data_IF_431926725486
#
_entry.id   IF_431926725486
#
_cell.length_a   1.000
_cell.length_b   1.000
_cell.length_c   1.000
_cell.angle_alpha   90.00
_cell.angle_beta   90.00
_cell.angle_gamma   90.00
#
_symmetry.space_group_name_H-M   'P 1'
#
loop_
_entity.id
_entity.type
_entity.pdbx_description
1 polymer ?
#
# COMPACT_ATOMS: atom_id res chain seq x y z
N UNK A 1 24.22 -57.90 -28.18
CA UNK A 1 23.30 -57.99 -28.41
C UNK A 1 22.36 -57.09 -27.41
N UNK A 2 22.58 -55.41 -27.38
CA UNK A 2 21.22 -54.58 -27.14
C UNK A 2 21.03 -54.15 -25.70
N UNK A 3 21.77 -53.00 -24.59
CA UNK A 3 21.93 -51.94 -23.98
C UNK A 3 20.66 -52.15 -22.74
N UNK A 4 20.90 -52.54 -21.65
CA UNK A 4 20.50 -52.25 -20.46
C UNK A 4 20.45 -51.15 -19.99
N UNK A 5 19.94 -49.90 -20.04
CA UNK A 5 19.77 -48.51 -19.22
C UNK A 5 18.23 -47.94 -19.26
N UNK A 6 17.84 -47.96 -18.42
CA UNK A 6 16.41 -47.24 -18.23
C UNK A 6 16.43 -46.81 -16.99
N UNK A 7 17.52 -45.50 -16.70
CA UNK A 7 17.42 -44.40 -15.30
C UNK A 7 16.04 -44.20 -15.07
N UNK A 8 15.32 -44.48 -14.42
CA UNK A 8 14.36 -44.20 -13.51
C UNK A 8 14.90 -42.68 -12.91
N UNK A 9 14.81 -41.44 -12.92
CA UNK A 9 15.30 -40.59 -12.09
C UNK A 9 14.03 -39.25 -12.45
N UNK A 10 13.22 -39.30 -11.95
CA UNK A 10 11.66 -38.56 -12.43
C UNK A 10 11.31 -37.57 -11.00
N UNK A 11 11.69 -36.33 -11.00
CA UNK A 11 10.63 -35.51 -10.35
C UNK A 11 10.16 -36.08 -8.68
N UNK A 12 10.87 -35.90 -7.69
CA UNK A 12 10.71 -35.28 -6.72
C UNK A 12 11.42 -33.44 -6.69
N UNK A 13 10.64 -32.85 -7.61
CA UNK A 13 10.73 -31.24 -7.49
C UNK A 13 10.17 -30.62 -6.21
N UNK A 14 11.12 -30.83 -4.92
CA UNK A 14 10.58 -30.11 -3.65
C UNK A 14 10.11 -29.06 -3.98
N UNK A 15 8.65 -29.29 -3.92
CA UNK A 15 7.92 -27.93 -3.85
C UNK A 15 8.30 -27.01 -2.47
N UNK A 16 9.49 -26.74 -1.91
CA UNK A 16 10.27 -25.87 -0.94
C UNK A 16 9.30 -24.44 -0.94
N UNK A 17 8.69 -24.63 0.14
CA UNK A 17 8.23 -23.07 -0.29
C UNK A 17 8.73 -21.86 -0.04
N UNK A 18 8.72 -21.29 -1.57
CA UNK A 18 9.18 -20.01 -1.77
C UNK A 18 9.63 -19.04 -0.67
N UNK A 19 10.76 -19.08 -0.15
CA UNK A 19 11.56 -18.56 0.99
C UNK A 19 12.14 -17.21 0.49
N UNK A 20 12.42 -17.15 -0.90
CA UNK A 20 13.24 -16.65 -1.55
C UNK A 20 12.21 -15.18 -1.33
N UNK A 21 11.44 -15.00 -1.08
CA UNK A 21 10.21 -13.66 -1.36
C UNK A 21 10.31 -13.08 -0.22
N UNK A 22 10.42 -13.73 1.02
CA UNK A 22 10.17 -13.36 2.23
C UNK A 22 11.80 -12.76 2.47
N UNK A 23 13.13 -13.25 1.75
CA UNK A 23 14.04 -12.59 2.03
C UNK A 23 14.27 -10.96 1.55
N UNK A 24 13.50 -10.71 0.55
CA UNK A 24 13.86 -9.39 0.12
C UNK A 24 12.95 -8.15 1.09
N UNK A 25 12.03 -8.35 2.05
CA UNK A 25 11.74 -7.38 2.76
C UNK A 25 12.00 -8.15 4.59
N UNK A 26 13.11 -9.09 4.69
CA UNK A 26 13.43 -9.63 6.30
C UNK A 26 14.27 -8.53 6.51
N UNK A 27 14.71 -7.89 6.19
CA UNK A 27 15.85 -6.95 6.53
C UNK A 27 14.75 -6.03 7.57
N UNK A 28 15.90 -5.32 8.32
CA UNK A 28 15.84 -3.75 8.96
C UNK A 28 15.83 -2.60 8.43
N UNK A 29 14.82 -2.05 7.63
CA UNK A 29 14.91 -0.94 6.80
C UNK A 29 14.46 0.45 7.91
N UNK A 30 15.80 1.36 7.58
CA UNK A 30 16.10 2.89 8.17
C UNK A 30 16.28 3.59 7.16
N UNK A 31 15.29 4.81 6.65
CA UNK A 31 14.88 5.33 5.95
C UNK A 31 14.86 6.33 6.27
N UNK A 32 15.63 7.82 6.14
CA UNK A 32 15.07 9.20 6.29
C UNK A 32 15.13 10.17 5.23
N UNK A 33 14.06 11.20 5.20
CA UNK A 33 14.04 12.28 5.00
C UNK A 33 14.11 13.47 4.98
N UNK A 34 14.14 14.87 4.34
CA UNK A 34 14.44 16.04 5.39
C UNK A 34 14.16 17.13 4.71
N UNK A 35 13.23 18.27 5.62
CA UNK A 35 13.25 20.26 4.50
C UNK A 35 14.61 20.80 5.82
N UNK A 36 13.86 21.87 5.29
CA UNK A 36 14.33 22.97 6.23
C UNK A 36 14.50 22.56 7.31
N UNK A 37 13.14 22.39 7.91
CA UNK A 37 12.80 22.44 9.38
C UNK A 37 12.83 21.37 10.03
N UNK A 38 12.49 20.31 8.89
CA UNK A 38 12.48 18.67 9.78
C UNK A 38 13.79 17.79 9.12
N UNK A 39 13.77 16.76 10.16
CA UNK A 39 14.14 15.57 9.72
C UNK A 39 12.84 14.31 10.22
N UNK A 40 13.11 13.71 9.45
CA UNK A 40 11.96 12.29 9.40
C UNK A 40 12.88 11.04 9.03
N UNK A 41 12.69 10.82 10.33
CA UNK A 41 13.12 8.57 10.45
C UNK A 41 12.36 8.12 10.05
N UNK A 42 12.56 6.58 9.57
CA UNK A 42 10.90 5.90 9.16
C UNK A 42 12.20 4.58 9.40
N UNK A 43 11.38 3.27 10.36
CA UNK A 43 12.18 2.57 10.45
C UNK A 43 10.78 1.68 10.48
N UNK A 44 11.35 0.15 10.12
CA UNK A 44 10.44 -0.97 10.34
C UNK A 44 11.76 -2.30 10.38
N UNK A 45 10.89 -3.08 11.06
CA UNK A 45 12.06 -4.51 11.55
C UNK A 45 11.02 -5.61 11.02
N UNK A 46 11.55 -6.34 10.39
CA UNK A 46 10.30 -7.67 9.68
C UNK A 46 11.70 -8.75 10.88
N UNK A 47 12.60 -8.56 11.25
CA UNK A 47 12.88 -9.79 12.00
C UNK A 47 12.06 -10.25 13.09
N UNK A 48 11.49 -9.44 13.55
CA UNK A 48 10.64 -9.57 15.23
C UNK A 48 9.60 -10.28 14.57
N UNK A 49 9.68 -11.89 14.25
CA UNK A 49 7.88 -12.94 14.25
C UNK A 49 7.27 -12.34 14.72
N UNK A 50 7.00 -12.50 16.48
CA UNK A 50 6.61 -11.91 17.15
C UNK A 50 5.87 -10.54 17.27
N UNK A 51 6.37 -9.64 16.94
CA UNK A 51 5.61 -8.31 17.02
C UNK A 51 4.76 -8.32 15.54
N UNK A 52 5.50 -8.98 14.60
CA UNK A 52 4.82 -9.27 13.18
C UNK A 52 3.23 -9.98 13.74
N UNK A 53 3.59 -11.07 14.23
CA UNK A 53 2.38 -11.66 14.63
C UNK A 53 1.88 -11.19 15.48
N UNK A 54 2.07 -10.47 16.62
CA UNK A 54 1.54 -9.69 17.18
C UNK A 54 0.22 -8.56 16.83
N UNK A 55 1.18 -8.15 15.31
CA UNK A 55 0.33 -6.86 14.44
C UNK A 55 -0.25 -7.16 13.41
N UNK A 56 -0.22 -8.86 12.91
CA UNK A 56 -0.77 -9.36 11.65
C UNK A 56 -1.83 -10.51 12.11
N UNK A 57 -2.95 -10.00 12.04
CA UNK A 57 -4.13 -11.18 12.34
C UNK A 57 -4.97 -10.81 10.75
N UNK A 58 -4.81 -10.91 9.78
CA UNK A 58 -5.70 -10.71 8.72
C UNK A 58 -7.00 -10.55 9.06
N UNK A 59 -7.77 -10.65 9.82
CA UNK A 59 -9.06 -10.57 10.32
C UNK A 59 -9.58 -9.38 11.37
N UNK A 60 -7.97 -8.56 12.06
CA UNK A 60 -7.52 -7.81 12.79
C UNK A 60 -7.97 -5.94 11.97
N UNK A 61 -8.56 -5.49 12.28
CA UNK A 61 -8.43 -4.33 12.33
C UNK A 61 -7.26 -3.53 11.70
N UNK A 62 -7.44 -2.92 10.51
CA UNK A 62 -6.00 -2.47 9.79
C UNK A 62 -5.45 -1.03 10.48
N UNK A 63 -6.12 -0.53 11.22
CA UNK A 63 -5.64 0.45 12.31
C UNK A 63 -4.58 -0.14 13.13
N UNK A 64 -4.65 -1.17 13.33
CA UNK A 64 -3.20 -1.40 14.41
C UNK A 64 -1.64 -1.21 13.76
N UNK A 65 -1.85 -0.89 12.47
CA UNK A 65 -0.68 -0.26 12.11
C UNK A 65 -0.30 1.10 12.85
N UNK A 66 -1.39 1.49 12.97
CA UNK A 66 -1.58 3.44 13.73
C UNK A 66 -1.56 2.98 14.94
N UNK A 67 -2.26 2.21 15.57
CA UNK A 67 -2.15 1.88 17.17
C UNK A 67 -0.53 1.18 17.98
N UNK A 68 -0.39 2.49 18.73
CA UNK A 68 0.57 2.29 19.82
C UNK A 68 1.43 1.15 20.38
N UNK A 69 0.10 -0.07 19.90
CA UNK A 69 0.74 -1.77 20.02
C UNK A 69 1.80 -2.25 18.66
N UNK A 70 1.35 -1.28 17.52
CA UNK A 70 2.46 -1.46 16.92
C UNK A 70 4.13 -0.83 16.80
N UNK A 71 5.06 -2.09 17.23
CA UNK A 71 6.29 -1.35 17.85
C UNK A 71 7.08 -2.32 16.29
N UNK A 72 6.55 -2.49 15.37
CA UNK A 72 7.76 -3.30 14.02
C UNK A 72 7.68 -1.99 13.17
N UNK A 73 6.47 -1.00 12.85
CA UNK A 73 7.35 0.08 12.28
C UNK A 73 6.94 1.05 13.06
N UNK A 74 7.59 2.34 12.58
CA UNK A 74 7.37 3.87 12.88
C UNK A 74 7.77 4.83 12.43
N UNK A 75 7.20 6.15 12.59
CA UNK A 75 8.09 7.10 11.88
C UNK A 75 8.12 8.20 13.11
N UNK A 76 9.47 8.99 12.93
CA UNK A 76 9.81 9.97 14.28
C UNK A 76 10.05 11.17 13.27
N UNK A 77 9.53 11.81 13.74
CA UNK A 77 10.09 13.64 13.02
C UNK A 77 10.62 14.58 14.23
N UNK A 78 12.31 14.54 13.70
CA UNK A 78 12.54 15.43 14.55
C UNK A 78 12.74 17.35 13.97
N UNK A 79 12.70 18.42 15.26
CA UNK A 79 12.89 20.03 14.53
C UNK A 79 14.82 19.47 14.06
N UNK A 80 14.81 20.12 13.10
CA UNK A 80 16.44 20.53 12.55
C UNK A 80 16.90 21.67 13.26
N UNK A 81 16.21 22.70 14.24
CA UNK A 81 16.53 23.89 14.63
C UNK A 81 16.97 23.70 15.99
N UNK A 82 16.69 22.32 16.73
CA UNK A 82 17.05 22.05 18.56
C UNK A 82 17.06 20.54 18.51
N UNK A 83 16.60 19.58 17.49
CA UNK A 83 16.80 18.46 17.68
C UNK A 83 15.89 17.46 18.38
N UNK A 84 14.51 18.35 18.82
CA UNK A 84 13.65 17.92 19.23
C UNK A 84 12.70 16.92 18.77
N UNK A 85 12.25 15.85 19.23
CA UNK A 85 11.09 14.81 18.52
C UNK A 85 10.14 15.62 18.33
N UNK A 86 9.55 15.87 17.52
CA UNK A 86 8.09 16.70 17.34
C UNK A 86 7.13 15.38 17.61
N UNK A 87 7.36 14.29 17.15
CA UNK A 87 6.29 13.42 17.18
C UNK A 87 7.06 11.54 16.89
N UNK A 88 6.10 10.64 17.60
CA UNK A 88 6.78 9.45 17.00
C UNK A 88 5.44 8.55 16.71
N UNK A 89 5.43 8.26 15.68
CA UNK A 89 3.83 7.48 15.62
C UNK A 89 4.20 6.43 14.82
N UNK A 90 3.24 5.20 15.06
CA UNK A 90 3.47 4.44 14.69
C UNK A 90 2.90 3.71 13.00
N UNK A 91 3.38 2.98 12.08
CA UNK A 91 3.15 3.51 10.50
C UNK A 91 3.07 1.70 10.38
N UNK A 92 2.46 1.69 8.89
CA UNK A 92 2.94 0.81 8.07
C UNK A 92 4.19 0.94 7.55
N UNK A 93 4.90 -0.28 6.84
CA UNK A 93 6.48 -0.21 6.48
C UNK A 93 6.49 0.31 5.27
N UNK A 94 7.47 1.43 4.89
CA UNK A 94 7.86 2.40 3.70
C UNK A 94 9.03 1.70 3.02
N UNK A 95 9.08 1.78 1.86
CA UNK A 95 10.43 2.12 1.20
C UNK A 95 10.87 3.24 1.06
N UNK A 96 10.13 4.14 0.90
CA UNK A 96 10.17 5.54 0.87
C UNK A 96 9.85 6.80 1.54
N UNK A 97 10.42 7.13 1.98
CA UNK A 97 10.08 8.74 2.74
C UNK A 97 10.36 10.16 2.09
N UNK A 98 9.27 11.27 2.37
CA UNK A 98 9.45 12.42 1.56
C UNK A 98 8.40 13.22 2.54
N UNK A 99 9.37 14.38 2.80
CA UNK A 99 8.62 15.50 3.21
C UNK A 99 8.52 16.75 2.59
N UNK A 100 7.28 17.39 2.46
CA UNK A 100 7.10 18.61 1.66
C UNK A 100 8.19 19.89 2.08
N UNK A 101 8.47 20.87 1.06
CA UNK A 101 9.31 21.55 1.13
C UNK A 101 9.03 22.58 1.75
N UNK A 102 7.65 23.12 2.48
CA UNK A 102 7.05 23.51 3.60
C UNK A 102 6.92 23.15 4.75
N UNK A 103 7.39 22.26 5.07
CA UNK A 103 7.53 20.90 5.97
C UNK A 103 6.30 20.19 6.42
N UNK A 104 4.76 21.08 5.88
CA UNK A 104 3.26 20.81 6.73
C UNK A 104 3.20 19.59 6.30
N UNK A 105 3.85 18.16 5.46
CA UNK A 105 3.57 17.30 5.26
C UNK A 105 4.67 15.85 5.14
N UNK A 106 4.19 14.81 5.90
CA UNK A 106 5.32 13.80 6.02
C UNK A 106 4.91 12.56 5.07
N UNK A 107 5.24 12.03 3.74
CA UNK A 107 4.60 11.12 3.26
C UNK A 107 5.36 9.84 3.39
N UNK A 108 4.56 9.04 3.46
CA UNK A 108 5.16 7.28 3.66
C UNK A 108 4.86 6.74 1.79
N UNK A 109 5.71 6.28 1.35
CA UNK A 109 5.52 5.30 0.00
C UNK A 109 5.87 3.62 0.67
N UNK A 110 5.09 3.10 -0.31
CA UNK A 110 5.83 1.66 0.08
C UNK A 110 5.15 0.97 -1.27
N UNK A 111 6.46 0.00 -1.60
CA UNK A 111 6.53 -1.07 -2.72
C UNK A 111 6.50 -2.25 -2.08
N UNK A 112 5.91 -2.44 -0.55
CA UNK A 112 5.96 -3.68 -0.01
C UNK A 112 4.57 -3.68 -0.32
N UNK A 113 3.97 -5.17 -0.22
CA UNK A 113 2.46 -5.56 -0.13
C UNK A 113 2.24 -6.65 0.62
N UNK A 114 3.33 -7.54 1.29
CA UNK A 114 3.09 -8.46 2.02
C UNK A 114 2.86 -7.80 3.34
N UNK A 115 1.90 -7.85 4.42
CA UNK A 115 1.87 -7.67 5.64
C UNK A 115 1.71 -6.18 5.66
N UNK A 116 1.24 -5.62 4.06
CA UNK A 116 1.56 -4.06 4.17
C UNK A 116 -0.03 -2.89 4.10
N UNK A 117 -0.86 -3.07 4.81
CA UNK A 117 -2.23 -2.50 4.21
C UNK A 117 -2.14 -0.91 3.83
N UNK A 118 -1.25 -0.77 3.80
CA UNK A 118 -1.13 0.31 3.19
C UNK A 118 0.13 0.91 2.48
N UNK A 119 0.18 0.99 1.13
CA UNK A 119 1.52 1.74 0.35
C UNK A 119 1.44 3.40 1.00
N UNK A 120 0.49 4.15 0.59
CA UNK A 120 1.03 5.65 0.68
C UNK A 120 0.17 5.60 1.71
N UNK A 121 0.62 7.06 2.67
CA UNK A 121 0.27 7.84 3.88
C UNK A 121 0.57 9.10 4.07
N UNK A 122 -0.29 9.66 4.28
CA UNK A 122 0.16 11.28 4.44
C UNK A 122 -0.07 11.72 5.56
N UNK A 123 0.87 12.33 6.32
CA UNK A 123 1.02 12.23 7.69
C UNK A 123 0.79 14.02 7.26
N UNK A 124 0.09 15.13 8.37
CA UNK A 124 0.32 16.32 8.47
C UNK A 124 1.64 16.48 9.46
N UNK A 125 1.81 17.57 9.70
CA UNK A 125 3.15 18.49 10.50
C UNK A 125 2.77 18.10 11.93
N UNK A 126 1.91 17.84 12.42
CA UNK A 126 1.93 17.23 14.14
C UNK A 126 1.54 15.75 13.73
N UNK A 127 1.61 15.15 13.09
CA UNK A 127 1.60 13.65 13.17
C UNK A 127 0.18 12.35 12.84
N UNK A 128 -1.11 13.63 12.07
CA UNK A 128 -2.41 13.12 12.11
C UNK A 128 -2.03 12.51 10.88
N UNK A 129 -2.67 11.18 10.60
CA UNK A 129 -3.02 10.75 9.46
C UNK A 129 -3.99 11.23 8.88
N UNK A 130 -3.84 12.03 7.64
CA UNK A 130 -4.67 12.62 6.51
C UNK A 130 -5.64 12.20 5.39
N UNK A 131 -4.87 11.18 5.11
CA UNK A 131 -4.82 10.11 3.97
C UNK A 131 -4.11 8.74 4.05
N UNK A 132 -4.64 7.79 3.73
CA UNK A 132 -4.09 6.39 3.38
C UNK A 132 -5.15 5.62 2.35
N UNK A 133 -4.04 5.05 1.77
CA UNK A 133 -4.11 4.13 0.66
C UNK A 133 -3.74 2.80 0.46
N UNK A 134 -4.20 1.76 0.60
CA UNK A 134 -4.13 0.23 0.05
C UNK A 134 -3.76 0.64 -2.04
N UNK A 135 -2.82 0.05 -2.41
CA UNK A 135 -2.02 0.43 -3.70
C UNK A 135 -2.68 -1.19 -4.32
N UNK A 136 -3.50 -1.21 -5.20
CA UNK A 136 -3.73 -2.99 -5.67
C UNK A 136 -4.25 -2.57 -7.42
N UNK A 137 -4.07 -3.82 -8.12
CA UNK A 137 -4.08 -3.98 -9.34
C UNK A 137 -5.43 -3.93 -9.59
N UNK A 138 -6.32 -4.23 -8.52
CA UNK A 138 -7.60 -3.85 -8.98
C UNK A 138 -8.62 -3.75 -7.60
N UNK A 139 -9.51 -2.81 -7.94
CA UNK A 139 -10.83 -2.77 -7.06
C UNK A 139 -12.04 -3.42 -7.93
N UNK A 140 -13.16 -3.69 -7.07
CA UNK A 140 -14.41 -4.01 -7.36
C UNK A 140 -15.22 -2.65 -7.57
N UNK A 141 -15.68 -2.26 -8.93
CA UNK A 141 -16.54 -1.12 -9.34
C UNK A 141 -18.07 -1.24 -8.89
N UNK A 142 -18.66 -0.32 -8.07
CA UNK A 142 -20.10 -0.16 -8.38
C UNK A 142 -20.40 1.35 -8.04
N UNK A 143 -21.77 1.50 -8.87
CA UNK A 143 -22.65 2.37 -8.95
C UNK A 143 -23.15 2.17 -7.24
N UNK A 144 -23.57 3.05 -6.58
CA UNK A 144 -24.40 3.73 -5.19
C UNK A 144 -25.35 2.18 -5.09
N UNK A 145 -26.44 2.51 -6.14
CA UNK A 145 -27.69 1.31 -5.99
C UNK A 145 -26.94 -0.09 -5.85
N UNK A 146 -25.90 -0.52 -6.99
CA UNK A 146 -25.32 -2.04 -7.56
C UNK A 146 -24.91 -2.17 -5.58
N UNK A 147 -23.81 -0.92 -4.98
CA UNK A 147 -22.91 -1.64 -3.73
C UNK A 147 -24.43 -1.54 -2.63
N UNK A 148 -25.46 -1.09 -3.06
CA UNK A 148 -26.32 -1.37 -1.75
C UNK A 148 -26.74 -2.62 -1.94
N UNK A 149 -27.18 -3.26 -3.18
CA UNK A 149 -27.86 -4.51 -3.22
C UNK A 149 -26.84 -5.63 -3.12
N UNK A 150 -25.61 -5.22 -3.13
CA UNK A 150 -24.39 -6.55 -3.00
C UNK A 150 -24.55 -6.38 -1.29
N UNK A 151 -24.07 -4.91 -0.26
CA UNK A 151 -24.16 -4.82 0.58
C UNK A 151 -25.72 -5.87 1.43
N UNK A 152 -26.73 -5.94 0.72
CA UNK A 152 -27.97 -5.92 1.44
C UNK A 152 -28.03 -7.75 1.26
N UNK A 153 -27.41 -8.08 -0.33
CA UNK A 153 -27.08 -10.14 -0.24
C UNK A 153 -26.23 -10.35 0.59
N UNK A 154 -25.17 -9.17 0.92
CA UNK A 154 -24.12 -10.28 1.89
C UNK A 154 -23.53 -9.14 3.08
N UNK A 155 -24.61 -9.16 3.80
CA UNK A 155 -25.11 -7.94 5.09
C UNK A 155 -23.41 -8.66 6.01
N UNK A 156 -23.14 -9.50 6.51
CA UNK A 156 -21.50 -9.87 7.47
C UNK A 156 -20.43 -9.44 6.58
N UNK A 157 -20.41 -8.81 5.23
CA UNK A 157 -19.17 -8.96 4.16
C UNK A 157 -19.20 -6.65 4.66
N UNK A 158 -20.09 -6.29 4.94
CA UNK A 158 -20.71 -4.98 5.20
C UNK A 158 -19.57 -4.27 5.70
N UNK A 159 -18.68 -4.42 7.00
CA UNK A 159 -18.18 -4.12 7.43
C UNK A 159 -16.73 -3.60 7.00
N UNK A 160 -15.84 -4.99 6.92
CA UNK A 160 -14.35 -5.33 6.55
C UNK A 160 -15.10 -4.81 4.73
N UNK A 161 -15.71 -4.69 3.52
CA UNK A 161 -15.70 -3.56 2.42
C UNK A 161 -15.65 -2.53 2.72
N UNK A 162 -16.28 -2.27 3.76
CA UNK A 162 -16.51 -0.55 3.94
C UNK A 162 -15.41 0.25 4.18
N UNK A 163 -14.51 -0.72 5.21
CA UNK A 163 -13.05 0.13 5.42
C UNK A 163 -12.51 0.66 4.25
N UNK A 164 -12.09 -0.48 3.17
CA UNK A 164 -11.49 -0.17 2.25
C UNK A 164 -12.21 0.51 0.86
N UNK A 165 -13.51 1.07 1.37
CA UNK A 165 -14.25 2.03 0.16
C UNK A 165 -13.83 3.42 0.06
N UNK A 166 -13.27 3.22 -1.64
CA UNK A 166 -12.86 4.29 -2.29
C UNK A 166 -14.14 5.16 -3.14
N UNK A 167 -14.11 6.63 -3.03
CA UNK A 167 -15.45 7.12 -4.01
C UNK A 167 -14.81 7.79 -4.92
N UNK A 168 -14.50 7.50 -5.99
CA UNK A 168 -13.93 8.61 -7.34
C UNK A 168 -15.22 8.47 -8.55
N UNK A 169 -15.19 9.64 -9.02
CA UNK A 169 -16.53 9.95 -10.28
C UNK A 169 -17.65 9.06 -9.63
N UNK A 170 -18.22 10.13 -8.45
CA UNK A 170 -19.33 8.99 -8.45
C UNK A 170 -19.63 7.69 -8.16
N UNK A 171 -18.47 7.00 -8.55
CA UNK A 171 -18.52 5.59 -8.26
C UNK A 171 -17.77 4.77 -7.15
N UNK A 172 -18.28 3.98 -6.35
CA UNK A 172 -17.60 3.04 -5.08
C UNK A 172 -16.13 1.94 -5.66
N UNK A 173 -15.29 2.02 -5.26
CA UNK A 173 -14.59 1.10 -5.12
C UNK A 173 -14.05 0.54 -4.29
N UNK A 174 -14.52 -0.48 -4.29
CA UNK A 174 -13.99 -1.98 -2.79
C UNK A 174 -12.97 -2.63 -3.17
N UNK A 175 -11.99 -2.48 -2.21
CA UNK A 175 -10.80 -2.96 -2.19
C UNK A 175 -11.09 -4.23 -2.09
N UNK A 176 -11.02 -5.72 -2.30
CA UNK A 176 -11.13 -6.61 -2.03
C UNK A 176 -9.62 -7.53 -2.36
N UNK A 177 -8.36 -7.21 -2.84
CA UNK A 177 -7.76 -7.34 -3.38
C UNK A 177 -6.75 -7.54 -1.56
N UNK A 178 -6.72 -7.29 -0.63
CA UNK A 178 -6.44 -7.34 0.91
C UNK A 178 -6.02 -8.59 1.25
N UNK A 179 -4.90 -8.91 2.02
CA UNK A 179 -4.55 -9.86 3.02
C UNK A 179 -5.99 -10.41 3.49
N UNK A 180 -6.12 -11.69 3.61
CA UNK A 180 -7.44 -12.30 4.72
C UNK A 180 -8.71 -12.27 3.92
N UNK A 181 -8.76 -11.36 2.89
CA UNK A 181 -10.16 -11.03 2.26
C UNK A 181 -10.28 -12.72 1.77
N UNK A 182 -10.27 -12.99 0.64
CA UNK A 182 -10.85 -14.68 0.73
C UNK A 182 -11.37 -15.17 1.81
N UNK A 183 -10.47 -15.49 2.83
CA UNK A 183 -11.21 -15.83 4.01
C UNK A 183 -11.98 -15.23 4.64
N UNK A 184 -12.14 -14.21 5.16
CA UNK A 184 -13.14 -13.05 5.71
C UNK A 184 -14.52 -12.63 4.98
N UNK A 185 -14.71 -13.17 3.38
CA UNK A 185 -16.01 -13.00 2.90
C UNK A 185 -16.51 -14.24 2.27
N UNK A 186 -17.93 -14.81 1.90
CA UNK A 186 -18.34 -16.02 1.52
C UNK A 186 -17.79 -15.52 0.20
N UNK A 187 -17.66 -17.19 -0.17
CA UNK A 187 -17.14 -17.55 -2.22
C UNK A 187 -17.79 -16.52 -3.11
N UNK A 188 -18.82 -16.79 -2.97
CA UNK A 188 -20.20 -16.18 -3.61
C UNK A 188 -19.93 -14.91 -3.82
N UNK A 189 -19.39 -13.79 -3.14
CA UNK A 189 -19.22 -12.24 -2.78
C UNK A 189 -17.99 -11.99 -3.18
N UNK A 190 -17.11 -13.12 -2.89
CA UNK A 190 -15.45 -12.77 -3.69
C UNK A 190 -15.87 -12.82 -5.09
N UNK A 191 -16.54 -14.15 -5.61
CA UNK A 191 -16.84 -14.31 -6.69
C UNK A 191 -17.10 -12.63 -8.07
N UNK A 192 -18.31 -12.49 -7.12
CA UNK A 192 -18.93 -11.43 -7.67
C UNK A 192 -18.32 -10.24 -7.68
N UNK A 193 -17.40 -9.25 -6.65
CA UNK A 193 -16.08 -8.72 -6.40
C UNK A 193 -14.98 -9.12 -8.10
N UNK A 194 -15.25 -10.13 -7.96
CA UNK A 194 -13.67 -10.29 -9.14
C UNK A 194 -14.36 -10.20 -10.23
N UNK A 195 -15.85 -10.29 -10.48
CA UNK A 195 -16.09 -10.29 -11.94
C UNK A 195 -16.82 -8.68 -12.10
N UNK A 196 -16.75 -7.86 -11.01
CA UNK A 196 -16.17 -6.29 -11.04
C UNK A 196 -15.21 -5.91 -11.36
N UNK A 197 -14.07 -6.70 -11.26
CA UNK A 197 -12.87 -5.97 -11.13
C UNK A 197 -12.44 -4.60 -11.62
N UNK A 198 -12.02 -3.79 -11.65
CA UNK A 198 -11.49 -2.91 -12.67
C UNK A 198 -10.16 -2.25 -11.96
N UNK A 199 -9.17 -2.15 -12.59
CA UNK A 199 -7.53 -1.18 -12.36
C UNK A 199 -8.21 -0.17 -10.65
N UNK A 200 -7.24 0.13 -10.26
CA UNK A 200 -7.59 1.03 -9.18
C UNK A 200 -7.81 2.68 -9.76
N UNK A 201 -8.48 3.47 -9.32
CA UNK A 201 -8.60 4.91 -10.42
C UNK A 201 -7.62 5.70 -9.73
N UNK A 202 -6.68 5.75 -9.04
CA UNK A 202 -5.48 6.46 -8.85
C UNK A 202 -4.31 5.77 -9.51
N UNK A 203 -4.51 4.16 -9.73
CA UNK A 203 -2.74 4.06 -9.66
C UNK A 203 -3.29 2.83 -10.86
N UNK A 204 -3.71 2.70 -11.88
CA UNK A 204 -4.34 2.07 -13.00
C UNK A 204 -3.28 1.19 -13.61
N UNK A 205 -2.03 1.64 -13.36
CA UNK A 205 -1.37 0.97 -13.98
C UNK A 205 0.13 0.23 -12.89
N UNK A 206 -0.55 -0.52 -11.70
CA UNK A 206 0.37 -0.58 -10.81
C UNK A 206 0.43 -2.19 -11.18
N UNK A 207 1.51 -2.88 -11.06
CA UNK A 207 2.03 -4.35 -11.36
C UNK A 207 2.33 -4.78 -9.60
N UNK A 208 1.51 -5.63 -9.44
CA UNK A 208 2.03 -6.59 -8.40
C UNK A 208 2.16 -8.09 -8.63
N UNK A 209 2.88 -8.19 -7.93
CA UNK A 209 3.43 -9.70 -7.49
C UNK A 209 2.19 -10.15 -6.84
N UNK A 210 2.22 -12.28 -6.83
CA UNK A 210 1.63 -12.34 -6.19
C UNK A 210 2.19 -12.03 -4.61
N UNK A 211 2.77 -12.29 -4.06
CA UNK A 211 3.60 -12.21 -3.03
C UNK A 211 3.48 -11.19 -1.99
N UNK A 212 4.56 -10.12 -2.57
CA UNK A 212 5.00 -9.31 -1.62
C UNK A 212 5.37 -8.17 -1.96
N UNK A 213 5.52 -7.75 -3.44
CA UNK A 213 5.28 -6.06 -3.71
C UNK A 213 4.38 -5.90 -4.54
N UNK A 214 4.08 -4.70 -4.54
CA UNK A 214 3.62 -3.69 -6.03
C UNK A 214 4.48 -2.62 -5.98
N UNK A 215 5.00 -2.25 -7.26
CA UNK A 215 5.41 -1.51 -8.32
C UNK A 215 4.70 -0.16 -8.98
N UNK A 216 4.51 0.41 -8.48
CA UNK A 216 3.45 1.76 -8.50
C UNK A 216 4.32 3.52 -8.56
N UNK A 217 5.46 3.27 -7.86
CA UNK A 217 5.99 4.09 -8.39
C UNK A 217 7.60 4.31 -7.96
N UNK A 218 9.04 4.58 -8.74
CA UNK A 218 10.04 4.93 -8.65
C UNK A 218 10.28 4.82 -7.19
N UNK A 219 11.34 3.90 -6.59
CA UNK A 219 11.79 3.93 -5.71
C UNK A 219 12.91 4.58 -5.56
N UNK A 220 13.78 4.39 -6.62
CA UNK A 220 15.13 5.04 -6.82
C UNK A 220 15.17 6.25 -6.91
N UNK A 221 14.15 7.09 -7.73
CA UNK A 221 13.91 8.05 -7.75
C UNK A 221 12.38 9.13 -7.96
N UNK A 222 12.03 8.85 -7.08
CA UNK A 222 10.51 9.23 -6.51
C UNK A 222 10.32 10.53 -6.67
N UNK A 223 9.42 11.07 -7.95
CA UNK A 223 9.27 12.55 -8.10
C UNK A 223 7.74 13.27 -7.44
N UNK A 224 8.34 13.62 -6.18
CA UNK A 224 6.84 14.06 -5.61
C UNK A 224 6.55 15.57 -5.61
N UNK A 225 5.45 15.84 -5.85
CA UNK A 225 5.12 17.60 -5.61
C UNK A 225 3.94 17.65 -4.86
N UNK A 226 3.74 18.59 -4.19
CA UNK A 226 2.21 19.19 -3.92
C UNK A 226 1.91 20.51 -4.68
N UNK A 227 0.86 20.17 -4.89
CA UNK A 227 0.40 21.52 -6.06
C UNK A 227 -0.94 21.33 -6.14
N UNK A 228 -1.30 23.25 -5.72
CA UNK A 228 -2.49 23.72 -5.17
C UNK A 228 -3.48 23.84 -7.15
N UNK A 229 -4.44 23.56 -7.11
CA UNK A 229 -5.33 24.10 -7.53
C UNK A 229 -6.90 23.94 -6.91
N UNK A 230 -7.44 25.17 -7.61
CA UNK A 230 -9.37 25.85 -7.69
C UNK A 230 -9.24 25.41 -5.94
N UNK A 231 -8.16 26.09 -5.38
CA UNK A 231 -8.24 25.62 -3.75
C UNK A 231 -8.10 24.51 -2.93
N UNK A 232 -7.98 23.25 -3.56
CA UNK A 232 -7.78 22.32 -3.54
C UNK A 232 -5.94 22.10 -3.65
N UNK A 233 -5.69 20.86 -2.53
CA UNK A 233 -3.73 21.16 -2.42
C UNK A 233 -3.87 19.17 -3.05
N UNK A 234 -3.20 18.81 -3.69
CA UNK A 234 -3.22 17.28 -4.46
C UNK A 234 -1.58 17.09 -4.06
N UNK A 235 -1.15 15.94 -3.88
CA UNK A 235 -0.42 15.28 -3.79
C UNK A 235 -0.24 14.43 -5.65
N UNK A 236 0.78 14.87 -6.30
CA UNK A 236 1.84 14.43 -7.59
C UNK A 236 2.44 13.75 -7.22
N UNK A 237 2.98 12.18 -8.04
CA UNK A 237 3.47 11.36 -7.69
C UNK A 237 4.00 10.93 -9.39
N UNK A 238 4.99 10.90 -9.51
CA UNK A 238 5.59 10.31 -10.95
C UNK A 238 5.05 8.60 -10.80
N UNK A 239 4.32 8.24 -12.00
CA UNK A 239 4.98 6.79 -12.09
C UNK A 239 5.65 5.92 -13.10
N UNK A 240 5.96 4.65 -12.39
CA UNK A 240 7.07 3.96 -13.25
C UNK A 240 6.62 3.64 -14.61
N UNK A 241 5.15 3.44 -14.36
CA UNK A 241 4.60 2.91 -15.75
C UNK A 241 3.01 3.73 -16.31
N UNK A 242 3.61 3.98 -17.91
CA UNK A 242 2.60 4.47 -18.56
C UNK A 242 1.46 3.35 -18.99
N UNK A 243 0.40 4.11 -20.35
CA UNK A 243 -0.32 3.14 -20.82
C UNK A 243 0.30 2.57 -21.43
N UNK A 244 0.52 1.47 -22.37
CA UNK A 244 1.33 0.79 -23.04
C UNK A 244 1.34 1.95 -24.25
N UNK A 245 2.64 2.20 -24.58
CA UNK A 245 2.95 3.70 -25.46
C UNK A 245 2.73 3.73 -26.84
N UNK A 246 1.81 4.95 -27.25
CA UNK A 246 2.09 5.16 -28.23
C UNK A 246 3.18 5.83 -28.12
N UNK A 247 4.13 5.72 -29.30
CA UNK A 247 5.51 5.65 -29.25
C UNK A 247 5.92 7.71 -29.18
N UNK A 248 5.28 8.08 -28.94
CA UNK A 248 5.05 9.86 -29.50
C UNK A 248 5.18 11.15 -27.99
N UNK A 249 4.94 10.15 -26.54
CA UNK A 249 4.90 10.85 -25.54
C UNK A 249 4.77 10.01 -24.02
N UNK A 250 6.83 10.01 -23.71
CA UNK A 250 7.31 10.32 -22.48
C UNK A 250 7.28 10.89 -21.25
N UNK A 251 5.66 11.22 -21.62
CA UNK A 251 5.22 12.21 -20.26
C UNK A 251 4.79 11.08 -19.26
N UNK A 252 5.74 11.41 -18.20
CA UNK A 252 5.97 10.01 -16.77
C UNK A 252 4.16 10.64 -16.81
N UNK A 253 3.37 10.12 -16.54
CA UNK A 253 2.21 9.47 -15.57
C UNK A 253 2.36 10.06 -14.40
N UNK A 254 1.32 11.07 -14.19
CA UNK A 254 1.01 12.01 -12.54
C UNK A 254 -0.38 11.38 -11.97
N UNK A 255 0.33 10.45 -10.90
CA UNK A 255 -1.00 10.00 -9.72
C UNK A 255 -1.08 11.21 -8.91
N UNK A 256 -2.52 11.30 -9.35
CA UNK A 256 -2.60 13.00 -8.46
C UNK A 256 -4.05 12.81 -7.36
N UNK A 257 -3.43 12.80 -6.55
CA UNK A 257 -4.06 12.64 -4.97
C UNK A 257 -5.11 13.63 -3.79
N UNK A 258 -5.90 14.20 -3.72
CA UNK A 258 -6.53 15.47 -2.73
C UNK A 258 -6.27 15.09 -1.47
N UNK A 259 -5.12 15.86 -0.98
CA UNK A 259 -5.07 16.22 0.24
C UNK A 259 -5.89 16.66 1.34
N UNK A 260 -6.50 16.12 2.03
CA UNK A 260 -7.47 16.27 3.00
C UNK A 260 -6.73 18.32 4.28
N UNK A 261 -7.40 18.90 3.77
CA UNK A 261 -6.87 20.15 4.87
C UNK A 261 -6.84 19.41 6.28
N UNK A 262 -5.43 20.30 6.92
CA UNK A 262 -5.65 20.12 8.24
C UNK A 262 -6.45 21.06 8.90
N UNK A 263 -7.41 20.21 9.47
CA UNK A 263 -8.28 21.51 10.54
C UNK A 263 -7.40 21.82 11.50
#
# INVERSE_FOLDING_TARGET
MRHFFTILTLFFASIAPSSGDYGAYADRVKIWAESEALLVLHNHDWSDSKKIADAFDPLRDEEVHFHSKNQFAYVKVLSKENGEVLWNSPSPAFSHLWVSPDSNYVIGLSNIKINNPYQLVIFDRSGKVLYKHHVTSSKAEFTQNELEDFLFKYPATKKILLTGRLIHDGRSYIDFARMGMPVAIPEKAWEELKNRSKPDPFVPWVIESVTNSVRWFDESEPNLAIVEEDSKRFLMIDSIYGPPASEDNLSKMRIKIEIPRSE
#
